data_IF_559560755825
#
_entry.id   IF_559560755825
#
_cell.length_a   1.000
_cell.length_b   1.000
_cell.length_c   1.000
_cell.angle_alpha   90.00
_cell.angle_beta   90.00
_cell.angle_gamma   90.00
#
_symmetry.space_group_name_H-M   'P 1'
#
loop_
_entity.id
_entity.type
_entity.pdbx_description
1 polymer ?
#
# COMPACT_ATOMS: atom_id res chain seq x y z
N UNK A 1 -18.77 1.65 -11.49
CA UNK A 1 -17.03 1.91 -11.36
C UNK A 1 -16.30 1.67 -12.40
N UNK A 2 -16.40 0.99 -13.36
CA UNK A 2 -15.69 0.28 -13.92
C UNK A 2 -15.81 1.19 -15.41
N UNK A 3 -16.65 1.92 -15.68
CA UNK A 3 -17.38 3.12 -16.78
C UNK A 3 -16.32 4.43 -16.15
N UNK A 4 -16.57 4.67 -15.16
CA UNK A 4 -15.59 5.65 -14.93
C UNK A 4 -14.18 6.09 -14.87
N UNK A 5 -13.48 4.23 -14.49
CA UNK A 5 -12.15 4.24 -14.74
C UNK A 5 -11.91 4.33 -15.71
N UNK A 6 -12.87 3.31 -16.87
CA UNK A 6 -12.55 3.65 -18.21
C UNK A 6 -12.71 5.23 -18.72
N UNK A 7 -13.64 5.63 -18.56
CA UNK A 7 -13.49 7.36 -18.90
C UNK A 7 -11.97 8.67 -18.53
N UNK A 8 -11.74 7.87 -16.86
CA UNK A 8 -10.56 8.81 -16.93
C UNK A 8 -9.47 8.12 -17.56
N UNK A 9 -8.90 6.66 -18.03
CA UNK A 9 -7.99 5.92 -18.38
C UNK A 9 -7.86 6.91 -20.19
N UNK A 10 -9.02 7.22 -20.61
CA UNK A 10 -9.01 7.73 -21.90
C UNK A 10 -9.45 9.85 -21.92
N UNK A 11 -9.53 9.72 -21.04
CA UNK A 11 -9.55 11.81 -20.43
C UNK A 11 -8.12 11.98 -20.13
N UNK A 12 -7.32 10.90 -19.34
CA UNK A 12 -5.90 11.77 -18.96
C UNK A 12 -4.73 11.66 -20.03
N UNK A 13 -5.02 10.74 -20.99
CA UNK A 13 -4.36 11.22 -22.16
C UNK A 13 -4.42 12.29 -22.85
N UNK A 14 -5.52 12.45 -23.13
CA UNK A 14 -6.10 13.63 -24.10
C UNK A 14 -5.43 14.89 -22.96
N UNK A 15 -6.16 15.24 -22.22
CA UNK A 15 -4.90 15.96 -21.08
C UNK A 15 -3.91 16.20 -21.04
N UNK A 16 -2.98 15.01 -20.97
CA UNK A 16 -1.99 15.24 -21.30
C UNK A 16 -0.86 15.92 -22.75
N UNK A 17 -1.82 15.14 -23.86
CA UNK A 17 -1.16 15.62 -25.06
C UNK A 17 -1.84 17.57 -25.02
N UNK A 18 -2.86 17.92 -24.50
CA UNK A 18 -2.82 19.51 -24.57
C UNK A 18 -1.56 19.82 -23.50
N UNK A 19 -1.41 19.38 -22.39
CA UNK A 19 -0.23 20.25 -21.94
C UNK A 19 0.74 20.30 -22.09
N UNK A 20 1.37 18.95 -23.24
CA UNK A 20 2.27 18.56 -23.68
C UNK A 20 2.50 19.87 -25.19
N UNK A 21 1.52 20.07 -25.65
CA UNK A 21 1.46 21.24 -26.93
C UNK A 21 1.42 22.34 -26.16
N UNK A 22 0.67 22.93 -25.28
CA UNK A 22 0.86 24.13 -24.89
C UNK A 22 2.28 24.55 -24.01
N UNK A 23 3.29 23.15 -23.17
CA UNK A 23 4.21 23.03 -23.04
C UNK A 23 5.07 23.46 -24.01
N UNK A 24 5.06 22.90 -25.15
CA UNK A 24 5.77 22.37 -26.15
C UNK A 24 5.99 23.91 -27.15
N UNK A 25 4.83 24.54 -27.24
CA UNK A 25 4.70 25.99 -27.74
C UNK A 25 5.08 27.06 -27.08
N UNK A 26 4.94 26.80 -25.84
CA UNK A 26 6.26 27.97 -24.80
C UNK A 26 7.34 28.45 -24.49
N UNK A 27 7.89 26.47 -24.41
CA UNK A 27 9.45 26.72 -24.12
C UNK A 27 9.99 26.13 -25.28
N UNK A 28 9.76 25.40 -26.63
CA UNK A 28 9.93 24.77 -27.61
C UNK A 28 10.26 23.08 -27.17
N UNK A 29 10.21 22.55 -28.27
CA UNK A 29 10.35 20.82 -28.49
C UNK A 29 11.52 20.25 -27.50
N UNK A 30 13.02 20.88 -28.15
CA UNK A 30 13.88 20.22 -27.03
C UNK A 30 14.28 20.53 -25.27
N UNK A 31 13.52 21.47 -24.94
CA UNK A 31 13.77 21.75 -23.17
C UNK A 31 12.44 20.96 -23.30
N UNK A 32 11.32 20.99 -23.33
CA UNK A 32 9.83 19.62 -23.19
C UNK A 32 10.42 18.30 -23.29
N UNK A 33 11.38 17.67 -24.13
CA UNK A 33 11.92 16.66 -24.08
C UNK A 33 12.63 16.31 -23.19
N UNK A 34 13.61 17.86 -22.75
CA UNK A 34 14.79 17.53 -21.55
C UNK A 34 13.83 17.58 -20.28
N UNK A 35 12.52 17.73 -20.28
CA UNK A 35 11.59 18.18 -18.82
C UNK A 35 11.05 16.45 -18.55
N UNK A 36 10.64 16.09 -19.68
CA UNK A 36 10.46 14.67 -19.56
C UNK A 36 11.38 13.32 -19.02
N UNK A 37 12.19 13.86 -20.16
CA UNK A 37 13.86 12.65 -19.48
C UNK A 37 13.93 13.09 -18.35
N UNK A 38 14.43 14.08 -17.91
CA UNK A 38 14.33 14.67 -15.95
C UNK A 38 13.86 13.97 -15.56
N UNK A 39 12.14 14.04 -15.32
CA UNK A 39 11.21 13.61 -15.22
C UNK A 39 11.23 11.88 -14.75
N UNK A 40 11.05 11.31 -15.89
CA UNK A 40 11.48 9.92 -15.80
C UNK A 40 12.47 9.61 -14.93
N UNK A 41 14.11 10.10 -15.76
CA UNK A 41 15.42 9.76 -14.80
C UNK A 41 15.39 10.05 -13.16
N UNK A 42 14.35 11.55 -12.94
CA UNK A 42 14.26 11.51 -11.26
C UNK A 42 13.25 10.43 -10.91
N UNK A 43 12.03 10.24 -11.42
CA UNK A 43 11.15 9.46 -10.77
C UNK A 43 11.71 7.99 -10.71
N UNK A 44 12.60 7.44 -11.77
CA UNK A 44 13.59 6.33 -11.68
C UNK A 44 14.49 6.00 -10.53
N UNK A 45 14.53 6.93 -10.27
CA UNK A 45 15.86 7.05 -9.18
C UNK A 45 15.22 7.33 -7.83
N UNK A 46 14.31 8.07 -8.05
CA UNK A 46 13.46 7.86 -6.47
C UNK A 46 12.77 6.33 -6.39
N UNK A 47 12.05 5.90 -7.21
CA UNK A 47 11.24 4.58 -7.50
C UNK A 47 12.74 3.35 -7.14
N UNK A 48 13.43 3.38 -7.71
CA UNK A 48 14.71 2.60 -7.11
C UNK A 48 15.08 2.60 -5.72
N UNK A 49 15.30 3.98 -5.17
CA UNK A 49 16.05 4.09 -3.59
C UNK A 49 14.81 3.58 -2.66
N UNK A 50 13.23 4.16 -3.09
CA UNK A 50 12.65 3.92 -1.94
C UNK A 50 12.33 1.91 -2.43
N UNK A 51 11.34 1.66 -3.34
CA UNK A 51 11.12 0.82 -3.88
C UNK A 51 12.08 -0.49 -3.30
N UNK A 52 12.86 -0.55 -3.02
CA UNK A 52 13.36 -1.48 -3.00
C UNK A 52 14.15 -1.29 -0.96
N UNK A 53 13.75 -0.24 -0.30
CA UNK A 53 13.62 -0.38 0.94
C UNK A 53 12.44 -0.61 1.66
N UNK A 54 11.24 0.05 1.09
CA UNK A 54 9.62 -0.77 1.28
C UNK A 54 9.49 -2.64 1.27
N UNK A 55 10.22 -2.94 -0.06
CA UNK A 55 10.36 -4.39 -0.32
C UNK A 55 11.22 -4.96 0.94
N UNK A 56 12.47 -4.96 1.21
CA UNK A 56 13.40 -5.24 2.43
C UNK A 56 12.03 -5.16 3.66
N UNK A 57 11.50 -4.36 3.81
CA UNK A 57 10.54 -3.75 5.48
C UNK A 57 9.94 -4.85 5.27
N UNK A 58 8.57 -4.82 3.67
CA UNK A 58 7.63 -5.76 3.63
C UNK A 58 8.12 -7.27 4.36
N UNK A 59 9.66 -7.71 3.64
CA UNK A 59 9.67 -9.05 3.30
C UNK A 59 9.92 -9.32 4.73
N UNK A 60 10.58 -8.32 5.48
CA UNK A 60 11.46 -8.50 7.13
C UNK A 60 9.73 -8.38 8.66
N UNK A 61 8.75 -7.63 7.99
CA UNK A 61 7.63 -7.61 8.63
C UNK A 61 6.83 -9.09 8.32
N UNK A 62 6.37 -9.29 7.21
CA UNK A 62 6.26 -10.97 6.61
C UNK A 62 7.00 -12.03 7.92
N UNK A 63 8.47 -11.87 7.45
CA UNK A 63 9.06 -12.77 8.22
C UNK A 63 8.78 -12.72 9.61
N UNK A 64 8.86 -11.66 10.26
CA UNK A 64 8.50 -11.68 12.04
C UNK A 64 7.09 -11.78 11.90
N UNK A 65 6.38 -12.31 11.07
CA UNK A 65 4.46 -12.47 11.75
C UNK A 65 3.65 -10.96 11.96
N UNK A 66 4.17 -10.44 11.76
CA UNK A 66 3.48 -8.79 12.03
C UNK A 66 3.07 -8.51 10.98
N UNK A 67 1.65 -7.79 11.00
CA UNK A 67 1.24 -7.20 9.80
C UNK A 67 1.28 -5.75 9.42
N UNK A 68 1.35 -6.00 8.01
CA UNK A 68 2.67 -4.89 7.81
C UNK A 68 1.43 -3.90 6.93
N UNK A 69 0.08 -3.01 7.65
CA UNK A 69 -0.42 -2.53 6.48
C UNK A 69 -0.15 -1.37 6.11
N UNK A 70 0.75 -0.73 6.69
CA UNK A 70 1.58 1.21 6.53
C UNK A 70 2.37 0.57 5.68
N UNK A 71 3.35 -0.34 5.33
CA UNK A 71 4.48 -1.10 4.77
C UNK A 71 3.37 -1.53 2.94
N UNK A 72 2.61 -2.10 3.05
CA UNK A 72 1.62 -2.33 1.74
C UNK A 72 1.12 -1.26 1.05
N UNK A 73 0.44 -0.29 2.15
CA UNK A 73 -0.15 0.37 1.32
C UNK A 73 1.31 1.67 0.57
N UNK A 74 2.22 1.60 1.23
CA UNK A 74 3.37 2.68 0.70
C UNK A 74 3.90 2.19 -0.49
N UNK A 75 4.27 0.67 -0.67
CA UNK A 75 4.23 -0.16 -1.48
C UNK A 75 2.89 -0.01 -2.63
N UNK A 76 2.03 -0.05 -2.44
CA UNK A 76 1.04 0.39 -3.49
C UNK A 76 0.90 1.31 -4.40
N UNK A 77 0.92 2.58 -3.24
CA UNK A 77 1.43 4.12 -3.61
C UNK A 77 2.90 4.16 -4.57
N UNK A 78 3.65 3.27 -4.11
CA UNK A 78 4.80 3.25 -5.08
C UNK A 78 4.79 2.97 -6.61
N UNK A 79 3.69 1.38 -6.66
CA UNK A 79 3.29 0.83 -7.70
C UNK A 79 2.49 1.82 -9.02
N UNK A 80 1.50 2.62 -8.08
CA UNK A 80 0.94 3.71 -8.80
C UNK A 80 1.76 4.51 -9.71
N UNK A 81 2.48 4.65 -8.65
CA UNK A 81 3.64 6.17 -9.18
C UNK A 81 3.83 5.51 -10.43
N UNK A 82 4.75 4.46 -10.08
CA UNK A 82 5.58 3.68 -10.84
C UNK A 82 4.58 3.20 -12.34
N UNK A 83 3.18 2.96 -12.53
CA UNK A 83 2.58 2.60 -13.46
C UNK A 83 2.10 4.29 -14.28
N UNK A 84 2.16 5.25 -13.44
CA UNK A 84 2.12 6.39 -14.01
C UNK A 84 3.25 7.21 -14.65
N UNK A 85 4.35 6.86 -13.91
CA UNK A 85 5.95 6.71 -14.37
C UNK A 85 6.47 6.87 -15.73
N UNK A 86 5.89 5.16 -16.36
CA UNK A 86 5.96 4.86 -17.53
C UNK A 86 5.10 5.38 -18.37
N UNK A 87 4.18 6.23 -18.24
CA UNK A 87 3.42 6.96 -19.68
C UNK A 87 3.84 8.53 -19.61
N UNK A 88 4.85 8.24 -20.05
CA UNK A 88 5.92 9.94 -19.58
C UNK A 88 4.67 11.19 -20.50
N UNK A 89 4.12 11.65 -19.56
CA UNK A 89 3.34 12.63 -19.26
C UNK A 89 3.41 13.74 -18.80
N UNK A 90 3.32 15.16 -18.56
CA UNK A 90 3.29 16.38 -17.58
C UNK A 90 2.74 15.79 -16.38
N UNK A 91 1.38 15.82 -16.73
CA UNK A 91 0.30 16.33 -15.15
C UNK A 91 0.89 14.63 -14.44
N UNK A 92 0.99 13.65 -15.28
CA UNK A 92 1.02 11.96 -14.92
C UNK A 92 2.60 12.08 -13.82
N UNK A 93 3.51 12.64 -14.28
CA UNK A 93 4.80 12.63 -14.00
C UNK A 93 4.71 13.26 -12.55
N UNK A 94 4.03 14.81 -12.82
CA UNK A 94 3.68 15.68 -11.18
C UNK A 94 2.59 14.59 -10.34
N UNK A 95 2.04 13.76 -10.42
CA UNK A 95 1.36 12.74 -9.80
C UNK A 95 2.33 12.01 -9.52
N UNK A 96 2.62 11.13 -10.33
CA UNK A 96 4.19 9.71 -9.50
C UNK A 96 5.32 10.66 -8.63
N UNK A 97 5.74 11.52 -9.20
CA UNK A 97 6.52 12.20 -8.41
C UNK A 97 6.09 12.69 -6.70
N UNK A 98 5.08 13.28 -7.16
CA UNK A 98 4.22 13.81 -5.91
C UNK A 98 3.70 12.07 -4.84
N UNK A 99 3.27 11.07 -5.57
CA UNK A 99 3.23 10.15 -4.59
C UNK A 99 4.59 9.35 -4.47
N UNK A 100 5.59 9.53 -4.91
CA UNK A 100 6.86 9.03 -4.94
C UNK A 100 7.51 9.84 -3.38
N UNK A 101 6.93 11.09 -3.05
CA UNK A 101 7.13 12.08 -1.37
C UNK A 101 7.17 11.44 -0.44
N UNK A 102 7.34 10.85 0.39
CA UNK A 102 7.10 10.21 1.90
C UNK A 102 5.90 11.11 2.45
N UNK A 103 5.83 12.46 2.62
CA UNK A 103 5.02 13.04 2.92
C UNK A 103 3.66 13.25 2.53
N UNK A 104 3.63 12.67 1.15
CA UNK A 104 2.62 12.62 0.07
C UNK A 104 1.87 11.22 0.83
N UNK A 105 2.34 10.32 1.02
CA UNK A 105 1.77 8.94 0.99
C UNK A 105 1.56 9.00 2.72
N UNK A 106 2.60 9.44 3.63
CA UNK A 106 1.78 9.15 5.31
C UNK A 106 0.86 10.33 4.96
N UNK A 107 0.25 11.32 4.19
CA UNK A 107 -0.85 12.24 4.57
C UNK A 107 -1.79 11.35 3.66
N UNK A 108 -1.57 10.86 2.64
CA UNK A 108 -3.19 9.84 1.67
C UNK A 108 -3.52 8.63 2.80
N UNK A 109 -2.16 8.43 3.45
CA UNK A 109 -2.39 6.72 3.91
C UNK A 109 -3.57 7.65 5.76
N UNK A 110 -2.92 8.16 6.04
CA UNK A 110 -3.71 8.76 7.24
C UNK A 110 -5.09 9.41 6.93
N UNK A 111 -5.32 9.79 5.56
CA UNK A 111 -6.55 10.14 5.22
C UNK A 111 -7.34 9.02 4.76
N UNK A 112 -6.59 7.98 4.17
CA UNK A 112 -7.38 6.91 3.81
C UNK A 112 -7.73 5.97 5.20
N UNK A 113 -6.78 5.67 6.23
CA UNK A 113 -6.68 4.97 7.58
C UNK A 113 -8.02 5.26 8.33
N UNK A 114 -8.33 7.11 8.51
CA UNK A 114 -9.53 7.63 9.14
C UNK A 114 -11.16 7.08 8.62
N UNK A 115 -10.43 6.96 7.51
CA UNK A 115 -12.15 6.10 6.88
C UNK A 115 -12.19 4.65 6.75
N UNK A 116 -11.44 4.00 7.48
CA UNK A 116 -11.16 2.81 7.49
C UNK A 116 -11.61 2.25 9.07
N UNK A 117 -12.53 1.75 9.61
CA UNK A 117 -13.04 1.40 10.95
C UNK A 117 -12.22 -0.02 10.54
N UNK A 118 -11.41 0.43 11.43
CA UNK A 118 -10.25 -1.15 11.54
C UNK A 118 -11.49 -2.09 12.37
N UNK A 119 -11.53 -3.03 12.16
CA UNK A 119 -12.43 -4.15 12.12
C UNK A 119 -11.10 -4.55 13.13
N UNK A 120 -11.07 -4.23 14.34
CA UNK A 120 -10.23 -4.75 15.13
C UNK A 120 -10.93 -6.33 15.59
N UNK A 121 -10.36 -7.33 14.48
CA UNK A 121 -10.41 -8.49 15.23
C UNK A 121 -9.88 -8.46 16.10
N UNK A 122 -9.96 -7.85 17.37
CA UNK A 122 -10.16 -8.63 18.68
C UNK A 122 -10.42 -9.94 18.67
N UNK A 123 -9.64 -10.85 18.18
CA UNK A 123 -9.10 -11.95 18.92
C UNK A 123 -9.06 -11.95 20.11
N UNK A 124 -9.74 -11.65 20.88
CA UNK A 124 -10.30 -11.98 22.34
C UNK A 124 -9.57 -13.28 22.46
N UNK A 125 -8.61 -13.85 21.82
CA UNK A 125 -7.85 -15.06 23.18
C UNK A 125 -8.56 -14.93 24.35
N UNK A 126 -9.68 -14.72 24.64
CA UNK A 126 -10.44 -14.85 25.92
C UNK A 126 -9.22 -15.86 27.17
N UNK A 127 -8.39 -15.28 27.46
CA UNK A 127 -7.77 -15.74 28.73
C UNK A 127 -8.32 -16.52 29.27
N UNK A 128 -9.06 -18.27 29.07
CA UNK A 128 -9.92 -18.81 30.21
C UNK A 128 -8.58 -18.89 31.04
N UNK A 129 -9.55 -18.05 31.78
CA UNK A 129 -8.99 -18.43 33.48
C UNK A 129 -8.90 -20.02 33.87
N UNK A 130 -8.31 -20.71 34.21
CA UNK A 130 -8.67 -22.08 34.38
C UNK A 130 -9.52 -22.20 35.88
N UNK A 131 -9.59 -21.30 36.58
CA UNK A 131 -9.87 -20.96 38.22
C UNK A 131 -11.39 -20.62 38.05
N UNK A 132 -12.20 -21.59 37.23
CA UNK A 132 -13.67 -20.98 37.84
C UNK A 132 -14.29 -22.30 36.59
N UNK A 133 -14.62 -23.31 37.40
CA UNK A 133 -15.51 -24.10 36.39
C UNK A 133 -15.28 -25.60 37.69
N UNK A 134 -16.04 -25.41 38.64
CA UNK A 134 -16.02 -27.20 39.34
C UNK A 134 -16.80 -28.09 38.03
N UNK A 135 -16.34 -28.74 37.69
CA UNK A 135 -17.08 -29.87 36.57
C UNK A 135 -17.82 -30.54 37.33
N UNK A 136 -19.13 -30.71 37.79
CA UNK A 136 -19.83 -30.94 37.93
C UNK A 136 -20.39 -32.31 37.42
N UNK A 137 -19.74 -33.16 37.32
CA UNK A 137 -19.68 -34.33 36.32
C UNK A 137 -18.37 -35.06 35.97
N UNK A 138 -17.26 -34.72 36.41
CA UNK A 138 -16.07 -35.54 36.21
C UNK A 138 -16.18 -36.36 37.37
N UNK A 139 -16.28 -37.59 36.49
CA UNK A 139 -16.11 -38.85 37.35
C UNK A 139 -14.70 -39.00 37.80
N UNK A 140 -13.83 -38.83 38.66
CA UNK A 140 -12.76 -38.54 39.50
C UNK A 140 -12.75 -40.59 39.27
N UNK A 141 -12.06 -41.14 38.94
CA UNK A 141 -11.41 -42.52 38.55
C UNK A 141 -10.60 -42.42 40.24
N UNK A 142 -10.83 -42.67 41.33
CA UNK A 142 -10.00 -43.23 42.19
C UNK A 142 -9.61 -44.64 42.05
N UNK A 143 -8.22 -44.61 42.77
CA UNK A 143 -7.11 -45.63 42.20
C UNK A 143 -7.44 -46.81 43.11
N UNK A 144 -8.60 -46.75 43.23
CA UNK A 144 -9.33 -48.10 44.59
C UNK A 144 -10.54 -48.68 43.30
N UNK A 145 -11.03 -48.06 42.26
CA UNK A 145 -11.67 -48.58 41.26
C UNK A 145 -11.06 -49.02 39.83
N UNK A 146 -9.21 -49.42 39.97
CA UNK A 146 -9.10 -49.95 39.02
C UNK A 146 -8.88 -51.53 39.02
N UNK A 147 -9.84 -52.22 38.54
CA UNK A 147 -9.54 -53.99 38.44
C UNK A 147 -9.05 -54.53 37.40
N UNK A 148 -7.91 -54.75 38.16
CA UNK A 148 -7.03 -56.09 36.51
C UNK A 148 -7.93 -57.25 36.72
N UNK A 149 -8.11 -57.12 35.44
CA UNK A 149 -8.67 -58.51 34.81
C UNK A 149 -7.70 -59.50 34.73
#
# INVERSE_FOLDING_TARGET
MARFLALGLLVLPIIEIAIFIKVGQTIGLFPTLALIIGAALLGGFLLRQQGLSVLTQLRGNVSAGRMPGRTIADAMMIGVAAIFLVLPGFLSDVVALALLLPPVRSWIYAALASRVTVVDTTTSYRRQDPSAGRIEGAIDLDEDDYRPR
#
